data_IF_283825890032
#
_entry.id   IF_283825890032
#
_cell.length_a   1.000
_cell.length_b   1.000
_cell.length_c   1.000
_cell.angle_alpha   90.00
_cell.angle_beta   90.00
_cell.angle_gamma   90.00
#
_symmetry.space_group_name_H-M   'P 1'
#
loop_
_entity.id
_entity.type
_entity.pdbx_description
1 polymer ?
#
# COMPACT_ATOMS: atom_id res chain seq x y z
N UNK A 1 56.12 54.68 17.54
CA UNK A 1 54.82 55.07 18.08
C UNK A 1 53.52 54.12 16.70
N UNK A 2 54.13 53.96 16.11
CA UNK A 2 53.22 53.61 14.40
C UNK A 2 52.75 52.07 14.63
N UNK A 3 54.12 51.40 14.95
CA UNK A 3 54.01 50.12 14.90
C UNK A 3 53.24 49.35 16.35
N UNK A 4 53.07 49.99 17.42
CA UNK A 4 52.34 49.95 18.28
C UNK A 4 50.71 50.00 17.67
N UNK A 5 50.74 51.14 17.50
CA UNK A 5 49.04 51.13 17.13
C UNK A 5 48.32 50.04 15.88
N UNK A 6 49.65 49.58 14.61
CA UNK A 6 48.91 48.40 13.85
C UNK A 6 49.06 47.26 14.48
N UNK A 7 49.60 46.95 15.09
CA UNK A 7 49.60 45.17 16.50
C UNK A 7 47.75 45.04 16.92
N UNK A 8 47.82 47.07 17.38
CA UNK A 8 46.58 46.98 18.34
C UNK A 8 45.30 47.10 17.16
N UNK A 9 45.18 47.65 16.13
CA UNK A 9 44.05 47.65 15.30
C UNK A 9 43.84 45.74 14.46
N UNK A 10 45.67 45.14 14.41
CA UNK A 10 45.60 43.67 13.76
C UNK A 10 44.76 42.66 14.94
N UNK A 11 44.49 43.19 16.40
CA UNK A 11 44.05 42.26 17.55
C UNK A 11 42.58 42.50 17.45
N UNK A 12 42.25 43.82 17.10
CA UNK A 12 40.83 44.29 17.40
C UNK A 12 40.33 43.60 16.00
N UNK A 13 40.85 43.86 14.62
CA UNK A 13 39.77 43.13 13.96
C UNK A 13 39.83 41.11 13.88
N UNK A 14 40.76 40.77 14.32
CA UNK A 14 41.16 39.37 14.45
C UNK A 14 39.68 38.88 15.95
N UNK A 15 39.56 39.74 16.71
CA UNK A 15 38.86 39.36 17.71
C UNK A 15 36.91 39.54 17.00
N UNK A 16 37.23 41.21 16.31
CA UNK A 16 36.33 40.80 15.72
C UNK A 16 35.04 39.74 14.88
N UNK A 17 36.23 39.24 13.77
CA UNK A 17 36.13 38.33 13.13
C UNK A 17 35.78 36.72 13.90
N UNK A 18 36.85 36.78 15.04
CA UNK A 18 36.25 35.61 15.88
C UNK A 18 35.15 35.47 16.38
N UNK A 19 34.37 36.56 17.10
CA UNK A 19 33.12 37.16 17.66
C UNK A 19 31.69 36.76 16.27
N UNK A 20 31.92 37.41 15.36
CA UNK A 20 31.06 37.24 14.01
C UNK A 20 31.21 35.82 13.88
N UNK A 21 32.52 34.92 13.80
CA UNK A 21 32.47 33.03 13.38
C UNK A 21 31.36 32.01 14.33
N UNK A 22 31.29 32.51 15.90
CA UNK A 22 30.87 32.35 16.90
C UNK A 22 29.31 32.57 16.69
N UNK A 23 28.84 33.83 16.25
CA UNK A 23 27.05 34.22 16.21
C UNK A 23 26.98 33.51 14.94
N UNK A 24 27.42 33.42 14.30
CA UNK A 24 27.26 32.81 12.45
C UNK A 24 26.90 31.08 12.75
N UNK A 25 27.69 30.37 13.64
CA UNK A 25 27.88 29.04 14.51
C UNK A 25 26.89 28.81 15.27
N UNK A 26 26.21 29.98 16.29
CA UNK A 26 24.97 29.73 16.78
C UNK A 26 23.94 29.71 16.10
N UNK A 27 23.90 30.77 14.60
CA UNK A 27 22.82 30.87 13.96
C UNK A 27 22.54 29.44 13.30
N UNK A 28 23.70 28.92 12.58
CA UNK A 28 23.41 27.82 12.11
C UNK A 28 22.82 26.92 12.48
N UNK A 29 23.46 26.39 13.72
CA UNK A 29 22.67 25.37 14.85
C UNK A 29 21.60 25.68 14.67
N UNK A 30 21.27 26.89 15.38
CA UNK A 30 19.93 27.08 15.49
C UNK A 30 18.48 26.95 14.05
N UNK A 31 19.48 27.19 13.20
CA UNK A 31 18.92 27.00 11.69
C UNK A 31 18.46 25.65 11.38
N UNK A 32 19.43 25.01 11.75
CA UNK A 32 19.29 23.41 11.50
C UNK A 32 18.15 22.60 12.11
N UNK A 33 18.41 23.18 13.73
CA UNK A 33 17.46 23.06 14.79
C UNK A 33 15.92 22.94 14.44
N UNK A 34 16.13 23.93 14.15
CA UNK A 34 14.52 24.67 13.76
C UNK A 34 14.08 24.06 12.26
N UNK A 35 14.67 23.81 11.83
CA UNK A 35 14.19 22.79 10.35
C UNK A 35 14.10 21.16 11.24
N UNK A 36 15.19 20.82 11.42
CA UNK A 36 14.81 19.10 12.33
C UNK A 36 13.43 19.56 12.68
N UNK A 37 12.78 19.65 13.68
CA UNK A 37 12.06 20.34 14.49
C UNK A 37 10.44 20.71 13.45
N UNK A 38 10.52 21.16 12.23
CA UNK A 38 10.17 21.38 11.48
C UNK A 38 9.53 20.41 10.28
N UNK A 39 10.57 19.18 9.82
CA UNK A 39 10.69 18.50 9.08
C UNK A 39 9.65 17.45 9.99
N UNK A 40 10.06 17.27 11.78
CA UNK A 40 9.20 16.40 12.40
C UNK A 40 8.27 16.18 12.76
N UNK A 41 7.65 17.56 12.92
CA UNK A 41 6.12 17.86 12.99
C UNK A 41 5.54 18.16 11.99
N UNK A 42 6.09 18.05 10.41
CA UNK A 42 5.38 17.76 8.92
C UNK A 42 5.26 16.50 9.07
N UNK A 43 6.25 15.58 9.33
CA UNK A 43 6.13 14.04 9.34
C UNK A 43 5.30 13.45 10.38
N UNK A 44 5.27 13.65 12.16
CA UNK A 44 4.17 13.12 12.77
C UNK A 44 2.57 13.44 11.81
N UNK A 45 2.29 14.91 11.59
CA UNK A 45 1.06 15.28 11.29
C UNK A 45 0.78 14.46 9.96
N UNK A 46 1.65 14.22 9.28
CA UNK A 46 1.64 12.95 8.03
C UNK A 46 1.39 11.55 8.42
N UNK A 47 2.11 11.22 9.30
CA UNK A 47 1.72 9.66 9.63
C UNK A 47 0.44 9.83 10.67
N UNK A 48 0.03 10.34 11.58
CA UNK A 48 -1.37 10.78 12.14
C UNK A 48 -2.38 10.63 10.87
N UNK A 49 -2.43 11.28 9.79
CA UNK A 49 -3.21 11.79 8.66
C UNK A 49 -3.36 10.44 7.76
N UNK A 50 -2.67 9.50 8.12
CA UNK A 50 -2.21 7.94 7.32
C UNK A 50 -2.87 7.06 7.80
N UNK A 51 -2.40 6.92 9.26
CA UNK A 51 -3.45 6.56 10.11
C UNK A 51 -4.18 6.63 10.59
N UNK A 52 -4.92 7.84 10.48
CA UNK A 52 -6.81 7.95 10.65
C UNK A 52 -7.16 7.48 8.81
N UNK A 53 -6.50 7.40 7.97
CA UNK A 53 -7.27 7.04 6.41
C UNK A 53 -6.75 5.87 6.74
N UNK A 54 -6.24 5.04 7.00
CA UNK A 54 -5.70 3.50 7.18
C UNK A 54 -7.55 2.58 7.85
N UNK A 55 -7.28 3.43 9.36
CA UNK A 55 -8.31 3.05 10.25
C UNK A 55 -9.71 3.31 9.87
N UNK A 56 -10.14 4.43 9.10
CA UNK A 56 -11.41 4.73 8.35
C UNK A 56 -11.43 3.82 7.13
N UNK A 57 -10.50 3.72 6.52
CA UNK A 57 -10.49 2.36 5.49
C UNK A 57 -11.44 1.15 6.33
N UNK A 58 -10.37 0.76 6.98
CA UNK A 58 -10.66 -0.44 8.01
C UNK A 58 -12.13 -0.56 8.56
N UNK A 59 -12.56 0.71 9.14
CA UNK A 59 -13.49 0.71 9.69
C UNK A 59 -15.30 0.76 8.71
N UNK A 60 -14.46 0.89 7.35
CA UNK A 60 -15.53 0.72 6.74
C UNK A 60 -15.42 -0.69 6.13
N UNK A 61 -14.32 -1.41 5.87
CA UNK A 61 -14.42 -3.02 5.74
C UNK A 61 -15.02 -3.67 7.38
N UNK A 62 -14.98 -3.26 8.15
CA UNK A 62 -15.09 -4.36 8.92
C UNK A 62 -16.60 -4.07 10.06
N UNK A 63 -17.03 -2.46 9.60
CA UNK A 63 -18.41 -2.15 9.66
C UNK A 63 -18.09 -1.21 11.50
N UNK A 64 -16.30 -1.37 12.20
CA UNK A 64 -16.55 -1.70 13.43
C UNK A 64 -15.02 -0.46 13.55
N UNK A 65 -14.38 -0.17 14.79
CA UNK A 65 -13.12 0.36 14.77
C UNK A 65 -12.35 -0.81 14.77
N UNK A 66 -10.85 -0.92 14.40
CA UNK A 66 -9.77 -2.00 14.65
C UNK A 66 -9.39 -1.62 15.97
N UNK A 67 -9.21 -2.10 16.78
CA UNK A 67 -9.19 -2.49 17.91
C UNK A 67 -8.02 -3.26 18.50
N UNK A 68 -6.42 -3.52 18.55
CA UNK A 68 -5.89 -4.37 19.35
C UNK A 68 -6.13 -4.87 20.58
N UNK A 69 -6.46 -3.79 21.73
CA UNK A 69 -7.00 -4.57 22.70
C UNK A 69 -7.74 -5.18 22.96
N UNK A 70 -9.23 -5.10 22.40
CA UNK A 70 -10.09 -6.08 22.28
C UNK A 70 -9.93 -7.55 21.53
N UNK A 71 -9.20 -8.69 22.16
CA UNK A 71 -9.42 -9.75 21.38
C UNK A 71 -10.91 -9.83 20.41
N UNK A 72 -10.59 -9.39 18.97
CA UNK A 72 -11.87 -9.39 18.28
C UNK A 72 -11.98 -11.08 17.87
N UNK A 73 -13.19 -10.80 16.86
CA UNK A 73 -13.59 -12.94 16.90
C UNK A 73 -12.71 -12.68 15.85
N UNK A 74 -12.32 -14.54 15.71
CA UNK A 74 -11.03 -15.04 14.90
C UNK A 74 -10.99 -14.66 13.63
N UNK A 75 -12.02 -14.25 12.94
CA UNK A 75 -12.58 -14.32 11.57
C UNK A 75 -12.23 -12.87 11.26
N UNK A 76 -12.37 -12.27 11.93
CA UNK A 76 -12.61 -9.90 11.60
C UNK A 76 -10.59 -10.39 11.79
N UNK A 77 -10.10 -11.22 13.03
CA UNK A 77 -8.49 -10.62 13.27
C UNK A 77 -7.78 -11.19 12.44
N UNK A 78 -8.11 -12.41 11.62
CA UNK A 78 -7.66 -12.68 10.04
C UNK A 78 -7.94 -11.71 8.90
N UNK A 79 -8.95 -11.17 8.87
CA UNK A 79 -8.94 -10.06 7.52
C UNK A 79 -8.68 -9.30 7.67
N UNK A 80 -8.00 -8.76 8.97
CA UNK A 80 -7.97 -7.16 9.45
C UNK A 80 -5.86 -7.52 9.41
N UNK A 81 -5.55 -8.90 9.68
CA UNK A 81 -4.09 -9.31 9.24
C UNK A 81 -3.86 -9.37 8.03
N UNK A 82 -4.71 -9.68 7.34
CA UNK A 82 -4.27 -9.49 5.52
C UNK A 82 -4.61 -8.35 4.90
N UNK A 83 -5.35 -7.21 5.66
CA UNK A 83 -5.17 -6.09 4.80
C UNK A 83 -4.40 -5.12 5.58
N UNK A 84 -3.67 -5.25 6.82
CA UNK A 84 -2.71 -4.64 7.63
C UNK A 84 -1.32 -4.59 6.69
N UNK A 85 -1.65 -6.36 6.29
CA UNK A 85 -0.32 -6.91 5.81
C UNK A 85 -0.06 -6.01 4.13
N UNK A 86 -1.23 -5.95 3.11
CA UNK A 86 -1.14 -5.25 2.20
C UNK A 86 -1.09 -3.99 2.38
N UNK A 87 -1.45 -3.11 3.37
CA UNK A 87 -1.05 -1.79 3.45
C UNK A 87 -0.09 -1.65 3.67
N UNK A 88 0.97 -2.70 4.73
CA UNK A 88 2.65 -2.37 5.12
C UNK A 88 3.14 -2.17 3.16
N UNK A 89 2.49 -3.30 2.60
CA UNK A 89 3.42 -3.48 1.62
C UNK A 89 3.19 -2.38 0.34
N UNK A 90 2.06 -1.54 0.69
CA UNK A 90 1.83 -0.19 -0.25
C UNK A 90 2.79 0.47 0.09
N UNK A 91 3.29 0.86 1.16
CA UNK A 91 3.52 1.71 2.03
C UNK A 91 4.79 1.46 1.76
N UNK A 92 5.86 0.51 1.94
CA UNK A 92 6.99 0.45 1.34
C UNK A 92 7.25 0.35 -0.21
N UNK A 93 5.98 0.08 -0.94
CA UNK A 93 6.28 0.61 -2.55
C UNK A 93 6.02 1.96 -2.77
N UNK A 94 5.04 2.89 -1.92
CA UNK A 94 5.01 4.29 -2.32
C UNK A 94 6.58 5.30 -1.38
N UNK A 95 7.55 4.72 -0.38
CA UNK A 95 8.46 4.86 0.14
C UNK A 95 9.24 5.04 -0.83
N UNK A 96 9.40 3.74 -1.56
CA UNK A 96 10.59 3.43 -3.04
C UNK A 96 10.13 4.47 -3.89
N UNK A 97 8.90 4.40 -3.89
CA UNK A 97 9.17 5.51 -5.07
C UNK A 97 9.43 6.98 -4.96
N UNK A 98 8.98 7.60 -3.78
CA UNK A 98 8.82 8.43 -3.07
C UNK A 98 10.69 9.22 -2.55
N UNK A 99 11.21 7.71 -2.55
CA UNK A 99 12.64 7.88 -1.99
C UNK A 99 13.89 8.11 -3.35
N UNK A 100 13.30 8.47 -4.43
CA UNK A 100 13.85 8.26 -6.04
C UNK A 100 14.48 6.79 -6.28
N UNK A 101 14.30 6.13 -5.49
CA UNK A 101 14.79 4.46 -6.32
C UNK A 101 14.06 4.34 -7.09
N UNK A 102 14.12 3.95 -8.55
CA UNK A 102 13.35 4.66 -9.28
C UNK A 102 13.02 2.81 -9.58
N UNK A 103 13.72 2.26 -9.11
CA UNK A 103 13.33 0.07 -9.13
C UNK A 103 12.90 0.14 -7.84
N UNK A 104 11.52 -0.34 -7.87
CA UNK A 104 11.01 -1.39 -6.45
C UNK A 104 12.86 -1.84 -5.86
N UNK A 105 12.92 -1.28 -4.58
CA UNK A 105 14.03 -1.41 -3.76
C UNK A 105 13.88 -3.28 -3.84
N UNK A 106 15.31 -3.54 -3.98
CA UNK A 106 15.50 -5.78 -3.89
C UNK A 106 14.02 -6.39 -2.80
N UNK A 107 14.67 -5.58 -1.56
CA UNK A 107 13.64 -5.86 -0.58
C UNK A 107 12.48 -5.85 -0.55
N UNK A 108 11.77 -4.18 -1.01
CA UNK A 108 10.41 -4.34 -1.58
C UNK A 108 9.75 -5.48 -2.07
N UNK A 109 10.40 -5.69 -3.55
CA UNK A 109 10.34 -6.79 -4.60
C UNK A 109 9.99 -8.25 -3.73
N UNK A 110 11.02 -8.56 -3.24
CA UNK A 110 10.70 -9.76 -2.26
C UNK A 110 9.77 -10.03 -1.43
N UNK A 111 9.49 -8.96 -0.66
CA UNK A 111 8.51 -8.95 0.26
C UNK A 111 7.01 -9.31 -0.75
N UNK A 112 7.15 -8.52 -1.91
CA UNK A 112 5.38 -8.59 -2.71
C UNK A 112 5.53 -9.57 -3.21
N UNK A 113 7.03 -10.25 -3.75
CA UNK A 113 6.84 -11.93 -4.09
C UNK A 113 6.73 -13.31 -2.82
N UNK A 114 7.09 -12.77 -2.00
CA UNK A 114 6.69 -13.59 -0.92
C UNK A 114 5.19 -13.70 -0.61
N UNK A 115 4.68 -12.19 -0.44
CA UNK A 115 3.41 -12.03 -0.34
C UNK A 115 2.37 -13.05 -1.07
N UNK A 116 2.41 -12.98 -2.69
CA UNK A 116 1.84 -13.55 -3.56
C UNK A 116 2.46 -15.37 -3.91
N UNK A 117 3.66 -15.79 -3.05
CA UNK A 117 3.95 -16.51 -3.60
C UNK A 117 2.97 -17.70 -3.08
N UNK A 118 2.07 -17.41 -2.16
CA UNK A 118 1.24 -18.88 -1.81
C UNK A 118 0.05 -18.68 -2.48
N UNK A 119 -0.39 -19.26 -3.46
CA UNK A 119 -1.32 -18.48 -4.47
C UNK A 119 -2.88 -19.23 -4.04
N UNK A 120 -3.00 -20.33 -3.33
CA UNK A 120 -4.43 -20.55 -3.20
C UNK A 120 -4.83 -19.46 -1.83
N UNK A 121 -3.74 -19.63 -0.90
CA UNK A 121 -3.76 -18.09 0.31
C UNK A 121 -4.21 -16.99 -0.65
N UNK A 122 -3.43 -16.47 -1.41
CA UNK A 122 -4.08 -15.14 -2.00
C UNK A 122 -4.85 -15.16 -2.76
N UNK A 123 -5.68 -16.26 -3.18
CA UNK A 123 -6.94 -16.10 -3.93
C UNK A 123 -7.84 -16.29 -2.79
N UNK A 124 -7.51 -17.26 -1.87
CA UNK A 124 -8.32 -17.26 -0.72
C UNK A 124 -8.64 -15.74 0.06
N UNK A 125 -7.36 -15.20 0.73
CA UNK A 125 -7.64 -14.20 0.94
C UNK A 125 -8.55 -12.80 0.32
N UNK A 126 -8.31 -13.18 -0.99
CA UNK A 126 -8.81 -11.71 -2.05
C UNK A 126 -10.36 -12.26 -2.39
N UNK A 127 -11.02 -13.24 -2.25
CA UNK A 127 -12.10 -14.22 -1.85
C UNK A 127 -12.86 -13.45 -0.58
N UNK A 128 -11.79 -13.96 0.07
CA UNK A 128 -13.04 -12.77 1.82
C UNK A 128 -13.03 -11.61 1.82
N UNK A 129 -11.97 -10.85 1.00
CA UNK A 129 -11.80 -9.09 1.16
C UNK A 129 -13.42 -8.68 0.26
N UNK A 130 -13.01 -9.43 -1.11
CA UNK A 130 -14.06 -9.05 -1.80
C UNK A 130 -15.19 -9.76 -1.55
N UNK A 131 -15.85 -10.35 -0.33
CA UNK A 131 -16.84 -10.92 0.02
C UNK A 131 -17.05 -10.14 1.20
N UNK A 132 -16.91 -9.35 1.82
CA UNK A 132 -17.14 -8.12 2.91
C UNK A 132 -17.14 -6.87 1.96
N UNK A 133 -16.17 -6.65 0.98
CA UNK A 133 -16.17 -5.02 -0.04
C UNK A 133 -17.53 -5.32 -0.73
N UNK A 134 -17.75 -5.99 -1.40
CA UNK A 134 -18.63 -6.59 -2.43
C UNK A 134 -19.65 -7.32 -2.17
N UNK A 135 -20.29 -7.62 -1.51
CA UNK A 135 -21.06 -8.56 -1.51
C UNK A 135 -21.68 -9.02 -2.13
N UNK A 136 -22.96 -8.36 -2.77
CA UNK A 136 -23.71 -8.35 -3.67
C UNK A 136 -22.98 -8.72 -5.12
N UNK A 137 -21.73 -8.83 -5.31
CA UNK A 137 -21.03 -9.49 -6.06
C UNK A 137 -20.40 -11.07 -6.16
N UNK A 138 -19.88 -10.91 -5.37
CA UNK A 138 -19.80 -12.32 -4.55
C UNK A 138 -21.33 -12.88 -4.53
N UNK A 139 -22.03 -12.88 -3.94
CA UNK A 139 -22.90 -13.44 -3.55
C UNK A 139 -24.00 -13.84 -5.68
N UNK A 140 -23.82 -13.02 -6.11
CA UNK A 140 -23.75 -13.13 -7.51
C UNK A 140 -23.34 -14.58 -7.94
N UNK A 141 -21.78 -14.42 -8.05
CA UNK A 141 -21.04 -15.45 -8.41
C UNK A 141 -21.55 -16.86 -7.76
N UNK A 142 -21.22 -16.85 -6.11
CA UNK A 142 -22.12 -18.08 -5.23
C UNK A 142 -23.00 -18.36 -5.95
N UNK A 143 -24.08 -17.87 -6.82
CA UNK A 143 -25.87 -18.30 -7.21
C UNK A 143 -25.41 -18.50 -8.20
N UNK A 144 -24.29 -18.30 -9.46
CA UNK A 144 -24.09 -19.00 -10.26
C UNK A 144 -23.28 -20.50 -10.24
N UNK A 145 -22.97 -20.92 -9.13
CA UNK A 145 -22.53 -22.47 -8.71
C UNK A 145 -21.19 -22.30 -8.72
N UNK A 146 -20.45 -20.86 -8.55
CA UNK A 146 -19.00 -20.74 -8.52
C UNK A 146 -18.66 -21.39 -7.43
N UNK A 147 -17.27 -22.29 -7.21
CA UNK A 147 -16.68 -22.76 -5.66
C UNK A 147 -16.08 -21.66 -4.70
N UNK A 148 -15.57 -21.21 -3.67
CA UNK A 148 -15.34 -20.21 -3.00
C UNK A 148 -13.69 -19.97 -4.08
N UNK A 149 -12.97 -20.47 -4.13
CA UNK A 149 -11.85 -20.84 -5.02
C UNK A 149 -11.93 -20.68 -6.47
N UNK A 150 -13.33 -20.40 -7.21
CA UNK A 150 -13.78 -20.19 -8.65
C UNK A 150 -14.02 -18.81 -8.36
N UNK A 151 -14.60 -18.28 -7.16
CA UNK A 151 -14.86 -17.25 -6.98
C UNK A 151 -13.85 -16.40 -6.40
N UNK A 152 -12.75 -16.74 -6.10
CA UNK A 152 -11.44 -15.72 -5.46
C UNK A 152 -10.87 -16.14 -6.93
N UNK A 153 -11.33 -16.96 -7.47
CA UNK A 153 -10.25 -16.62 -9.29
C UNK A 153 -11.29 -15.27 -10.16
N UNK A 154 -12.29 -15.32 -9.95
CA UNK A 154 -12.77 -13.79 -10.64
C UNK A 154 -12.42 -13.29 -9.88
N UNK A 155 -12.34 -13.01 -8.86
CA UNK A 155 -11.74 -11.15 -7.82
C UNK A 155 -10.02 -11.21 -8.63
N UNK A 156 -9.28 -11.66 -8.81
CA UNK A 156 -8.09 -11.75 -9.86
C UNK A 156 -8.53 -11.13 -10.83
N UNK A 157 -9.14 -11.04 -11.78
CA UNK A 157 -10.05 -9.99 -12.70
C UNK A 157 -10.57 -8.98 -12.50
N UNK A 158 -11.10 -8.85 -10.94
CA UNK A 158 -12.04 -7.93 -11.03
C UNK A 158 -10.89 -7.01 -10.03
N UNK A 159 -9.93 -7.68 -9.26
CA UNK A 159 -8.39 -6.86 -9.33
C UNK A 159 -7.76 -6.16 -10.23
N UNK A 160 -8.11 -6.33 -11.97
CA UNK A 160 -7.92 -6.12 -13.03
C UNK A 160 -6.57 -7.05 -13.50
N UNK A 161 -5.96 -8.13 -13.31
CA UNK A 161 -5.36 -8.68 -13.71
C UNK A 161 -5.94 -9.44 -15.04
N UNK A 162 -4.98 -9.61 -16.31
CA UNK A 162 -5.47 -9.76 -17.70
C UNK A 162 -5.22 -11.36 -17.36
N UNK A 163 -5.87 -11.99 -18.50
CA UNK A 163 -6.08 -13.62 -18.94
C UNK A 163 -4.93 -13.92 -18.48
N UNK A 164 -3.52 -13.47 -19.21
CA UNK A 164 -2.45 -14.00 -19.49
C UNK A 164 -1.83 -13.44 -17.69
N UNK A 165 -1.84 -12.70 -17.29
CA UNK A 165 -1.61 -12.47 -15.81
C UNK A 165 -1.87 -13.49 -14.71
N UNK A 166 -2.87 -13.54 -14.99
CA UNK A 166 -3.78 -14.69 -13.94
C UNK A 166 -3.03 -16.22 -14.75
N UNK A 167 -2.86 -16.37 -15.91
CA UNK A 167 -2.25 -17.42 -16.48
C UNK A 167 -0.86 -17.67 -15.47
N UNK A 168 0.00 -16.33 -15.72
CA UNK A 168 1.18 -16.34 -15.51
C UNK A 168 1.24 -16.74 -13.69
N UNK A 169 0.16 -16.00 -13.29
CA UNK A 169 0.42 -15.83 -11.40
C UNK A 169 -0.13 -17.71 -11.28
N UNK A 170 -0.63 -18.79 -11.74
CA UNK A 170 -0.68 -19.48 -11.25
C UNK A 170 -0.02 -20.71 -11.71
N UNK A 171 1.22 -20.33 -12.86
CA UNK A 171 1.72 -21.14 -12.89
C UNK A 171 1.21 -21.96 -13.85
N UNK A 172 -0.01 -22.07 -13.79
CA UNK A 172 -0.98 -23.45 -14.96
C UNK A 172 -0.66 -23.62 -16.09
N UNK A 173 -0.15 -23.98 -16.91
CA UNK A 173 -0.90 -23.87 -18.48
C UNK A 173 -2.30 -24.54 -18.72
N UNK A 174 -3.08 -24.50 -17.61
CA UNK A 174 -4.66 -24.80 -17.99
C UNK A 174 -5.51 -23.92 -17.31
N UNK A 175 -5.30 -22.53 -17.56
CA UNK A 175 -6.01 -21.07 -16.85
C UNK A 175 -7.00 -21.57 -17.65
N UNK A 176 -6.78 -21.53 -18.98
CA UNK A 176 -8.07 -22.02 -20.53
C UNK A 176 -8.95 -22.42 -20.12
N UNK A 177 -8.74 -24.12 -18.96
CA UNK A 177 -9.84 -25.03 -18.54
C UNK A 177 -10.75 -24.41 -17.67
N UNK A 178 -10.07 -23.87 -16.57
CA UNK A 178 -10.42 -23.11 -15.29
C UNK A 178 -11.33 -21.52 -16.02
N UNK A 179 -11.15 -21.54 -16.95
CA UNK A 179 -12.21 -19.89 -17.76
C UNK A 179 -13.42 -20.59 -18.08
N UNK A 180 -12.76 -21.26 -19.50
CA UNK A 180 -14.22 -22.23 -19.98
C UNK A 180 -15.15 -22.92 -19.22
N UNK A 181 -14.34 -22.99 -18.15
CA UNK A 181 -15.40 -24.08 -16.81
C UNK A 181 -16.06 -22.95 -16.07
N UNK A 182 -15.87 -21.91 -16.05
CA UNK A 182 -16.46 -20.46 -15.23
C UNK A 182 -17.00 -20.07 -16.24
N UNK A 183 -17.13 -19.52 -17.37
CA UNK A 183 -17.49 -19.00 -18.45
C UNK A 183 -18.92 -19.80 -18.53
N UNK A 184 -18.93 -21.32 -18.68
CA UNK A 184 -20.05 -22.27 -18.64
C UNK A 184 -21.61 -22.22 -17.61
N UNK A 185 -20.93 -21.76 -16.33
CA UNK A 185 -21.47 -21.65 -15.24
C UNK A 185 -21.99 -20.45 -15.12
N UNK A 186 -21.15 -19.49 -15.50
CA UNK A 186 -21.93 -17.73 -15.81
C UNK A 186 -22.75 -17.83 -17.10
N UNK A 187 -23.33 -19.02 -17.61
CA UNK A 187 -24.40 -18.92 -19.09
C UNK A 187 -23.39 -18.18 -20.47
N UNK A 188 -21.96 -17.91 -20.16
CA UNK A 188 -20.83 -17.27 -21.65
C UNK A 188 -21.18 -18.38 -22.46
N UNK A 189 -21.57 -18.02 -23.45
CA UNK A 189 -20.95 -18.43 -24.73
C UNK A 189 -19.76 -18.46 -25.50
N UNK A 190 -19.61 -18.65 -27.00
CA UNK A 190 -18.20 -18.07 -27.40
C UNK A 190 -18.53 -16.83 -27.96
N UNK A 191 -19.36 -15.79 -28.40
CA UNK A 191 -19.60 -14.60 -28.83
C UNK A 191 -19.60 -13.64 -27.58
N UNK A 192 -19.71 -14.07 -26.25
CA UNK A 192 -20.41 -13.28 -25.21
C UNK A 192 -18.37 -12.88 -25.01
N UNK A 193 -18.51 -11.90 -24.24
CA UNK A 193 -17.46 -11.36 -23.52
C UNK A 193 -16.49 -11.87 -22.79
N UNK A 194 -14.99 -11.80 -22.83
CA UNK A 194 -13.99 -12.58 -22.41
C UNK A 194 -14.18 -12.58 -20.57
N UNK A 195 -14.03 -13.23 -20.27
CA UNK A 195 -14.32 -13.24 -18.66
C UNK A 195 -13.99 -12.86 -17.78
N UNK A 196 -12.65 -11.96 -18.13
CA UNK A 196 -12.41 -10.95 -17.05
C UNK A 196 -12.87 -9.40 -17.74
N UNK A 197 -13.81 -9.47 -18.99
CA UNK A 197 -14.57 -8.11 -18.86
C UNK A 197 -15.57 -8.45 -18.53
N UNK A 198 -16.25 -9.37 -18.61
CA UNK A 198 -17.81 -9.89 -17.93
C UNK A 198 -17.65 -9.57 -16.42
N UNK A 199 -16.81 -9.98 -15.31
CA UNK A 199 -16.44 -10.22 -14.12
C UNK A 199 -16.32 -8.24 -13.94
N UNK A 200 -15.63 -7.61 -14.62
CA UNK A 200 -15.58 -6.34 -14.41
C UNK A 200 -16.96 -5.73 -14.34
N UNK A 201 -17.42 -5.81 -15.23
CA UNK A 201 -18.78 -5.21 -15.81
C UNK A 201 -19.39 -5.74 -14.56
N UNK A 202 -19.52 -6.82 -14.36
CA UNK A 202 -20.70 -7.08 -13.19
C UNK A 202 -20.28 -6.34 -11.43
N UNK A 203 -19.09 -6.24 -11.45
CA UNK A 203 -18.61 -5.93 -10.19
C UNK A 203 -19.05 -4.32 -10.07
N UNK A 204 -18.66 -3.91 -11.34
CA UNK A 204 -19.75 -2.49 -11.41
C UNK A 204 -20.63 -1.99 -11.29
N UNK A 205 -21.43 -3.26 -11.74
CA UNK A 205 -23.18 -3.24 -11.47
C UNK A 205 -23.61 -3.55 -10.36
N UNK A 206 -22.82 -3.90 -9.68
CA UNK A 206 -23.47 -4.69 -8.40
C UNK A 206 -22.49 -4.37 -7.32
N UNK A 207 -21.41 -2.93 -7.24
CA UNK A 207 -20.93 -2.35 -6.18
C UNK A 207 -21.48 -0.84 -5.61
N UNK A 208 -23.03 -0.75 -6.36
CA UNK A 208 -23.75 0.05 -5.69
C UNK A 208 -25.36 -0.68 -4.61
#
# INVERSE_FOLDING_TARGET
MEEQHYIRVILCLSIVAAVLAVVAGVFVVRYIALRRKNRDGKFVKWAISRIEADNAFLYKVLGKPYDNNRGGDLKDEETVFVLTKRLKLLDKVLVSVISGNASLNGDVRNDLLSYVSDKDKFIHDTYHQYKRLHPRFVAFLRSKGLSEWETGYCCLYALGLRGKDVGAFLERGGHYNIDSRIRRKLGLGTEDANLGNYVRSRLKELSD
#
